data_IF_143377247397
#
_entry.id   IF_143377247397
#
_cell.length_a   1.000
_cell.length_b   1.000
_cell.length_c   1.000
_cell.angle_alpha   90.00
_cell.angle_beta   90.00
_cell.angle_gamma   90.00
#
_symmetry.space_group_name_H-M   'P 1'
#
loop_
_entity.id
_entity.type
_entity.pdbx_description
1 polymer ?
#
# COMPACT_ATOMS: atom_id res chain seq x y z
N UNK A 1 -34.79 -16.35 -37.94
CA UNK A 1 -32.86 -15.77 -37.86
C UNK A 1 -32.45 -14.50 -38.29
N UNK A 2 -32.57 -13.86 -37.04
CA UNK A 2 -31.43 -12.79 -36.72
C UNK A 2 -30.84 -12.48 -35.59
N UNK A 3 -29.48 -12.54 -36.02
CA UNK A 3 -29.15 -12.26 -34.46
C UNK A 3 -28.74 -10.88 -33.74
N UNK A 4 -29.62 -10.63 -32.38
CA UNK A 4 -30.08 -9.66 -31.63
C UNK A 4 -28.68 -8.90 -30.71
N UNK A 5 -27.89 -8.18 -31.07
CA UNK A 5 -27.39 -7.42 -30.13
C UNK A 5 -26.33 -8.03 -28.97
N UNK A 6 -24.80 -7.78 -29.75
CA UNK A 6 -23.66 -8.25 -28.71
C UNK A 6 -23.22 -6.91 -28.14
N UNK A 7 -24.08 -5.85 -27.63
CA UNK A 7 -23.77 -4.79 -26.91
C UNK A 7 -23.87 -4.71 -25.81
N UNK A 8 -24.56 -5.85 -25.41
CA UNK A 8 -25.08 -5.66 -23.84
C UNK A 8 -24.13 -6.49 -22.93
N UNK A 9 -23.55 -7.64 -23.52
CA UNK A 9 -22.48 -8.31 -22.68
C UNK A 9 -20.95 -8.10 -22.07
N UNK A 10 -20.72 -6.87 -23.35
CA UNK A 10 -19.10 -6.08 -22.89
C UNK A 10 -19.69 -5.48 -22.04
N UNK A 11 -20.13 -4.79 -20.78
CA UNK A 11 -20.77 -3.91 -20.09
C UNK A 11 -20.99 -4.52 -18.68
N UNK A 12 -21.38 -5.41 -18.89
CA UNK A 12 -21.70 -6.55 -17.86
C UNK A 12 -20.46 -7.24 -17.56
N UNK A 13 -19.47 -7.47 -18.45
CA UNK A 13 -17.85 -8.57 -18.17
C UNK A 13 -17.46 -7.60 -17.66
N UNK A 14 -16.96 -6.11 -17.99
CA UNK A 14 -16.05 -4.60 -17.65
C UNK A 14 -16.62 -5.25 -16.18
N UNK A 15 -17.93 -4.91 -15.59
CA UNK A 15 -18.09 -4.89 -14.12
C UNK A 15 -17.49 -5.89 -12.96
N UNK A 16 -17.85 -6.77 -14.11
CA UNK A 16 -17.41 -8.29 -13.34
C UNK A 16 -16.10 -8.67 -13.53
N UNK A 17 -14.98 -8.00 -14.14
CA UNK A 17 -13.77 -7.60 -14.38
C UNK A 17 -12.90 -6.92 -12.91
N UNK A 18 -13.81 -5.47 -12.92
CA UNK A 18 -13.75 -4.67 -12.20
C UNK A 18 -13.93 -5.21 -10.75
N UNK A 19 -14.85 -5.64 -10.38
CA UNK A 19 -15.36 -6.62 -9.61
C UNK A 19 -14.30 -7.84 -8.74
N UNK A 20 -13.82 -8.58 -9.29
CA UNK A 20 -12.94 -9.11 -9.47
C UNK A 20 -11.16 -8.90 -8.78
N UNK A 21 -11.03 -7.66 -9.63
CA UNK A 21 -9.89 -6.64 -9.50
C UNK A 21 -9.91 -6.39 -8.02
N UNK A 22 -11.02 -6.10 -7.95
CA UNK A 22 -11.23 -5.20 -6.00
C UNK A 22 -11.24 -6.14 -5.32
N UNK A 23 -11.31 -7.23 -5.89
CA UNK A 23 -11.75 -8.94 -4.43
C UNK A 23 -10.08 -8.99 -4.82
N UNK A 24 -9.39 -8.84 -5.61
CA UNK A 24 -7.96 -9.82 -5.12
C UNK A 24 -6.98 -8.78 -4.30
N UNK A 25 -7.08 -7.32 -5.05
CA UNK A 25 -6.74 -6.47 -4.04
C UNK A 25 -6.94 -6.45 -2.90
N UNK A 26 -7.65 -6.37 -2.06
CA UNK A 26 -8.05 -6.16 -0.85
C UNK A 26 -8.11 -7.47 -0.32
N UNK A 27 -7.58 -8.74 -0.65
CA UNK A 27 -7.18 -10.17 -0.65
C UNK A 27 -5.66 -9.94 -0.10
N UNK A 28 -4.84 -9.36 -1.05
CA UNK A 28 -3.50 -8.88 -0.86
C UNK A 28 -3.50 -7.78 0.13
N UNK A 29 -4.22 -6.50 0.22
CA UNK A 29 -4.36 -5.78 1.63
C UNK A 29 -4.53 -6.75 2.90
N UNK A 30 -6.08 -7.54 3.06
CA UNK A 30 -6.10 -9.10 4.24
C UNK A 30 -4.44 -9.31 4.05
N UNK A 31 -3.60 -9.69 3.66
CA UNK A 31 -2.48 -10.41 3.97
C UNK A 31 -1.27 -9.28 4.77
N UNK A 32 -1.48 -8.02 3.86
CA UNK A 32 -0.12 -7.41 4.56
C UNK A 32 -0.76 -6.79 5.81
N UNK A 33 -2.29 -6.28 6.11
CA UNK A 33 -2.78 -5.86 7.27
C UNK A 33 -2.35 -7.11 8.56
N UNK A 34 -2.15 -8.51 8.04
CA UNK A 34 -2.09 -9.44 8.87
C UNK A 34 -0.19 -9.27 9.61
N UNK A 35 0.58 -9.35 8.13
CA UNK A 35 2.25 -9.19 8.58
C UNK A 35 2.27 -7.74 9.21
N UNK A 36 1.58 -6.39 9.01
CA UNK A 36 1.91 -5.34 9.60
C UNK A 36 1.36 -5.09 11.19
N UNK A 37 0.54 -5.75 11.46
CA UNK A 37 -0.26 -6.58 13.16
C UNK A 37 0.46 -7.36 13.62
N UNK A 38 1.67 -8.05 13.81
CA UNK A 38 2.58 -8.80 13.62
C UNK A 38 3.75 -8.65 14.28
N UNK A 39 4.05 -7.29 13.26
CA UNK A 39 6.03 -6.74 13.40
C UNK A 39 6.05 -6.65 14.80
N UNK A 40 6.82 -6.34 15.76
CA UNK A 40 7.50 -6.36 16.70
C UNK A 40 7.55 -4.86 16.86
N UNK A 41 6.80 -4.05 18.34
CA UNK A 41 6.74 -3.05 18.24
C UNK A 41 8.08 -2.36 19.51
N UNK A 42 8.20 -2.99 20.23
CA UNK A 42 8.42 -2.86 21.61
C UNK A 42 10.32 -3.67 21.64
N UNK A 43 11.37 -3.08 21.95
CA UNK A 43 12.30 -4.14 21.77
C UNK A 43 12.38 -5.03 23.65
N UNK A 44 13.18 -5.64 23.44
CA UNK A 44 13.60 -6.83 24.82
C UNK A 44 14.31 -5.66 25.21
N UNK A 45 15.37 -5.18 25.29
CA UNK A 45 16.35 -4.25 25.89
C UNK A 45 15.98 -2.62 25.79
N UNK A 46 15.66 -2.09 27.05
CA UNK A 46 15.14 -0.65 26.87
C UNK A 46 16.12 0.35 26.36
N UNK A 47 17.33 0.26 26.31
CA UNK A 47 18.75 0.61 25.58
C UNK A 47 18.04 1.06 24.21
N UNK A 48 17.67 -0.16 23.54
CA UNK A 48 16.97 -0.21 22.50
C UNK A 48 15.99 0.86 21.71
N UNK A 49 15.07 1.26 22.69
CA UNK A 49 14.25 1.66 22.62
C UNK A 49 14.43 3.15 21.58
N UNK A 50 15.34 4.06 21.63
CA UNK A 50 15.14 5.05 21.32
C UNK A 50 16.02 5.07 19.33
N UNK A 51 16.69 3.60 19.18
CA UNK A 51 17.44 3.24 18.57
C UNK A 51 16.71 3.39 17.12
N UNK A 52 17.24 4.06 16.16
CA UNK A 52 16.13 4.31 14.78
C UNK A 52 15.55 3.28 14.07
N UNK A 53 16.05 1.98 13.79
CA UNK A 53 14.95 0.63 13.67
C UNK A 53 13.82 1.00 14.51
N UNK A 54 14.09 0.47 15.58
CA UNK A 54 12.95 0.84 16.86
C UNK A 54 11.75 1.63 17.02
N UNK A 55 12.54 2.80 16.53
CA UNK A 55 11.86 4.58 16.19
C UNK A 55 10.77 4.00 15.21
N UNK A 56 11.62 3.79 14.23
CA UNK A 56 11.28 3.64 12.25
C UNK A 56 9.78 2.73 12.71
N UNK A 57 9.91 1.37 13.12
CA UNK A 57 8.99 0.57 13.25
C UNK A 57 7.86 0.54 14.48
N UNK A 58 8.29 1.24 14.88
CA UNK A 58 6.97 2.09 15.78
C UNK A 58 6.11 2.75 14.70
N UNK A 59 6.76 3.89 14.58
CA UNK A 59 6.16 4.69 13.61
C UNK A 59 5.32 3.80 12.28
N UNK A 60 6.04 2.80 12.08
CA UNK A 60 5.13 2.05 10.82
C UNK A 60 3.93 1.09 11.67
N UNK A 61 4.28 0.84 12.99
CA UNK A 61 2.74 0.44 13.56
C UNK A 61 1.75 1.97 13.81
N UNK A 62 1.90 2.87 13.73
CA UNK A 62 0.70 3.99 14.07
C UNK A 62 0.39 4.30 12.45
N UNK A 63 1.55 4.24 11.52
CA UNK A 63 0.86 4.26 10.08
C UNK A 63 0.09 3.03 9.64
N UNK A 64 0.14 1.91 10.05
CA UNK A 64 -0.42 0.61 9.91
C UNK A 64 -1.95 0.99 10.66
N UNK A 65 -1.43 1.19 12.17
CA UNK A 65 -3.15 1.45 12.57
C UNK A 65 -4.41 2.27 12.05
N UNK A 66 -3.47 3.68 11.22
CA UNK A 66 -4.29 4.93 10.70
C UNK A 66 -4.28 4.07 9.80
N UNK A 67 -4.03 3.58 8.20
CA UNK A 67 -4.50 2.50 7.55
C UNK A 67 -6.09 1.90 7.96
N UNK A 68 -5.65 1.13 8.94
CA UNK A 68 -6.93 0.35 8.80
C UNK A 68 -7.84 1.29 9.95
N UNK A 69 -7.73 2.33 10.25
CA UNK A 69 -8.81 3.05 11.21
C UNK A 69 -9.56 3.95 9.99
N UNK A 70 -8.57 4.50 9.04
CA UNK A 70 -9.33 5.06 7.77
C UNK A 70 -9.96 3.81 7.12
N UNK A 71 -11.42 4.42 7.46
CA UNK A 71 -12.58 3.95 6.73
C UNK A 71 -12.61 4.15 5.57
N UNK A 72 -13.28 2.59 4.76
CA UNK A 72 -13.93 2.75 3.86
C UNK A 72 -14.94 3.53 3.47
N UNK A 73 -15.08 4.77 3.39
CA UNK A 73 -15.55 5.60 3.33
C UNK A 73 -16.37 5.65 2.18
N UNK A 74 -17.64 4.59 2.23
CA UNK A 74 -18.62 3.97 1.52
C UNK A 74 -19.91 4.94 1.61
N UNK A 75 -19.77 6.09 2.03
CA UNK A 75 -20.50 6.83 2.62
C UNK A 75 -21.68 7.33 0.88
N UNK A 76 -22.58 7.00 0.53
CA UNK A 76 -23.63 7.28 0.18
C UNK A 76 -23.80 8.88 0.08
N UNK A 77 -23.37 9.78 -0.17
CA UNK A 77 -24.09 11.14 -0.35
C UNK A 77 -25.34 11.47 -0.09
N UNK A 78 -25.59 11.89 0.88
CA UNK A 78 -27.66 11.94 1.30
C UNK A 78 -27.85 12.77 0.31
N UNK A 79 -28.82 12.30 -0.74
CA UNK A 79 -29.02 13.39 -1.33
C UNK A 79 -30.36 14.20 -0.73
N UNK A 80 -30.45 15.62 -1.35
CA UNK A 80 -31.29 16.40 -0.25
C UNK A 80 -32.53 16.16 -0.41
N UNK A 81 -33.06 14.95 -0.95
CA UNK A 81 -34.84 14.35 -0.95
C UNK A 81 -34.22 12.90 0.00
N UNK A 82 -35.48 12.77 0.62
CA UNK A 82 -35.52 11.92 2.23
C UNK A 82 -35.37 9.97 1.56
N UNK A 83 -36.10 9.30 2.25
CA UNK A 83 -35.41 7.85 2.39
C UNK A 83 -35.79 7.40 0.72
N UNK A 84 -36.65 7.95 0.44
CA UNK A 84 -37.19 7.09 -1.06
C UNK A 84 -36.36 7.34 -2.37
N UNK A 85 -35.83 8.64 -2.14
CA UNK A 85 -34.08 9.24 -2.65
C UNK A 85 -33.15 8.25 -2.20
N UNK A 86 -32.74 7.97 -1.34
CA UNK A 86 -31.72 7.11 -0.20
C UNK A 86 -32.10 5.51 -0.80
N UNK A 87 -33.24 4.93 -0.80
CA UNK A 87 -33.48 3.67 -1.29
C UNK A 87 -33.21 3.87 -2.69
N UNK A 88 -33.44 4.82 -3.76
CA UNK A 88 -33.37 5.13 -4.87
C UNK A 88 -31.58 4.95 -5.33
N UNK A 89 -31.08 5.80 -4.41
CA UNK A 89 -29.58 6.03 -4.85
C UNK A 89 -29.07 4.79 -3.86
N UNK A 90 -29.22 3.57 -3.15
CA UNK A 90 -29.17 2.26 -3.10
C UNK A 90 -29.28 1.19 -4.00
N UNK A 91 -30.34 1.78 -4.05
CA UNK A 91 -30.85 0.74 -5.49
C UNK A 91 -30.43 0.72 -7.25
N UNK A 92 -30.06 1.85 -7.33
CA UNK A 92 -28.93 2.46 -8.04
C UNK A 92 -27.88 1.96 -9.06
N UNK A 93 -27.25 0.84 -8.04
CA UNK A 93 -26.65 0.27 -7.16
C UNK A 93 -26.28 -0.86 -8.42
N UNK A 94 -27.54 -1.27 -8.83
CA UNK A 94 -27.88 -2.73 -9.44
C UNK A 94 -28.27 -2.55 -11.12
N UNK A 95 -28.69 -0.83 -11.44
CA UNK A 95 -28.93 -0.73 -12.58
C UNK A 95 -28.35 0.13 -14.17
N UNK A 96 -27.69 -0.88 -14.57
CA UNK A 96 -27.46 0.89 -15.55
C UNK A 96 -28.19 1.24 -16.59
N UNK A 97 -28.28 2.73 -16.57
CA UNK A 97 -28.47 3.49 -17.43
C UNK A 97 -28.46 4.83 -17.96
N UNK A 98 -27.21 4.54 -18.95
CA UNK A 98 -27.47 5.65 -20.13
C UNK A 98 -28.03 7.10 -20.15
N UNK A 99 -27.04 7.51 -19.54
CA UNK A 99 -26.86 9.34 -20.20
C UNK A 99 -26.19 9.79 -19.05
N UNK A 100 -24.85 10.20 -19.97
CA UNK A 100 -24.39 11.55 -19.97
C UNK A 100 -24.33 12.65 -18.65
N UNK A 101 -24.07 12.50 -17.25
CA UNK A 101 -23.67 13.40 -16.55
C UNK A 101 -23.73 12.81 -15.18
N UNK A 102 -22.69 13.63 -14.41
CA UNK A 102 -21.91 13.00 -12.87
C UNK A 102 -22.48 13.36 -11.75
N UNK A 103 -22.55 11.56 -10.85
CA UNK A 103 -23.73 11.68 -9.62
C UNK A 103 -22.27 11.16 -8.98
N UNK A 104 -21.56 12.02 -7.70
CA UNK A 104 -20.16 11.44 -6.85
C UNK A 104 -21.19 10.59 -5.94
N UNK A 105 -21.42 9.41 -6.37
CA UNK A 105 -22.22 8.38 -5.49
C UNK A 105 -22.59 7.09 -5.86
N UNK A 106 -21.49 6.41 -5.42
CA UNK A 106 -20.83 4.90 -5.60
C UNK A 106 -20.37 4.67 -7.07
N UNK A 107 -19.18 5.33 -7.41
CA UNK A 107 -18.60 4.70 -8.37
C UNK A 107 -17.48 3.32 -8.36
N UNK A 108 -17.67 2.61 -9.09
CA UNK A 108 -16.75 1.39 -8.82
C UNK A 108 -15.53 2.20 -8.99
N UNK A 109 -15.43 2.91 -9.35
CA UNK A 109 -13.75 3.66 -9.86
C UNK A 109 -13.04 3.86 -8.25
N UNK A 110 -14.05 4.54 -7.28
CA UNK A 110 -13.77 4.90 -6.06
C UNK A 110 -13.40 3.87 -5.28
N UNK A 111 -14.68 2.87 -5.47
CA UNK A 111 -14.08 1.54 -4.26
C UNK A 111 -12.67 1.34 -5.10
N UNK A 112 -12.66 1.15 -6.06
CA UNK A 112 -11.35 0.29 -6.56
C UNK A 112 -9.79 1.44 -6.33
N UNK A 113 -10.12 2.60 -6.47
CA UNK A 113 -9.02 3.41 -5.90
C UNK A 113 -9.22 3.48 -4.65
N UNK A 114 -9.90 3.36 -3.54
CA UNK A 114 -9.55 3.04 -2.39
C UNK A 114 -8.71 1.85 -2.19
N UNK A 115 -8.99 0.67 -2.31
CA UNK A 115 -8.81 -0.67 -2.36
C UNK A 115 -7.22 -0.85 -3.07
N UNK A 116 -6.83 -0.16 -3.76
CA UNK A 116 -5.73 0.26 -4.49
C UNK A 116 -4.31 1.20 -4.45
N UNK A 117 -6.13 2.28 -3.72
CA UNK A 117 -4.84 3.16 -2.53
C UNK A 117 -4.15 2.54 -0.95
N UNK A 118 -5.27 1.36 -0.56
CA UNK A 118 -4.81 0.99 0.69
C UNK A 118 -3.74 -0.29 0.35
N UNK A 119 -3.96 -0.76 -0.61
CA UNK A 119 -3.10 -2.31 -0.86
C UNK A 119 -1.70 -1.14 -0.81
N UNK A 120 -1.50 0.02 -1.52
CA UNK A 120 -0.28 0.64 -2.21
C UNK A 120 0.31 1.16 -0.62
N UNK A 121 -0.29 2.05 0.26
CA UNK A 121 0.60 2.42 1.41
C UNK A 121 0.53 1.32 2.33
N UNK A 122 -0.13 0.20 2.20
CA UNK A 122 -0.08 -1.02 3.41
C UNK A 122 1.20 -1.53 2.89
N UNK A 123 1.71 -1.96 1.39
CA UNK A 123 2.77 -2.23 1.23
C UNK A 123 3.63 -1.28 1.43
N UNK A 124 3.67 -0.27 1.16
CA UNK A 124 5.33 0.38 1.65
C UNK A 124 5.07 0.60 3.05
N UNK A 125 4.48 -0.01 3.85
CA UNK A 125 4.34 0.04 5.61
C UNK A 125 5.01 -1.41 5.49
N UNK A 126 4.45 -2.15 5.05
CA UNK A 126 5.27 -3.34 5.48
C UNK A 126 6.74 -3.74 4.78
N UNK A 127 7.11 -2.88 3.83
CA UNK A 127 8.31 -3.16 3.30
C UNK A 127 9.33 -2.45 4.31
N UNK A 128 8.76 -1.06 4.65
CA UNK A 128 9.65 -0.47 5.79
C UNK A 128 9.75 -1.04 7.17
N UNK A 129 9.08 -1.62 7.38
CA UNK A 129 8.60 -3.00 8.72
C UNK A 129 9.86 -3.75 8.14
N UNK A 130 10.06 -4.68 7.05
CA UNK A 130 11.02 -5.76 7.34
C UNK A 130 12.44 -5.33 6.80
N UNK A 131 12.72 -4.09 6.66
CA UNK A 131 13.95 -3.20 6.72
C UNK A 131 14.39 -2.64 7.70
N UNK A 132 13.46 -2.49 8.79
CA UNK A 132 13.74 -2.52 10.08
C UNK A 132 13.74 -3.65 10.90
N UNK A 133 13.19 -4.66 10.50
CA UNK A 133 13.19 -6.14 10.84
C UNK A 133 14.76 -6.55 10.66
N UNK A 134 15.14 -6.52 9.44
CA UNK A 134 16.53 -6.83 8.75
C UNK A 134 17.67 -6.21 9.99
N UNK A 135 18.04 -4.58 9.86
CA UNK A 135 18.51 -3.84 10.63
C UNK A 135 18.72 -4.12 11.99
N UNK A 136 17.45 -4.68 12.89
CA UNK A 136 17.16 -5.01 14.28
C UNK A 136 18.23 -6.70 14.14
N UNK A 137 17.80 -7.22 13.22
CA UNK A 137 18.86 -8.83 12.90
C UNK A 137 20.31 -8.41 12.56
N UNK A 138 20.41 -7.86 12.12
CA UNK A 138 21.53 -6.75 11.84
C UNK A 138 22.49 -6.79 13.24
N UNK A 139 21.59 -5.77 14.04
CA UNK A 139 22.23 -4.99 15.22
C UNK A 139 22.50 -6.71 16.36
N UNK A 140 21.55 -7.66 16.17
CA UNK A 140 21.56 -8.36 17.10
C UNK A 140 23.10 -9.60 17.08
N UNK A 141 23.58 -9.32 15.53
CA UNK A 141 24.39 -10.04 15.07
C UNK A 141 25.66 -9.40 15.65
N UNK A 142 25.90 -8.03 15.51
CA UNK A 142 26.73 -7.21 15.65
C UNK A 142 26.62 -7.31 17.38
N UNK A 143 26.08 -7.49 17.89
CA UNK A 143 26.26 -7.44 19.48
C UNK A 143 26.43 -8.77 20.25
N UNK A 144 25.49 -9.65 19.66
CA UNK A 144 25.65 -11.06 20.02
C UNK A 144 25.10 -11.20 21.33
N UNK A 145 23.80 -10.52 22.38
CA UNK A 145 23.57 -10.31 23.47
C UNK A 145 24.21 -9.35 24.25
N UNK A 146 25.20 -8.61 23.66
CA UNK A 146 25.94 -7.78 24.70
C UNK A 146 25.65 -6.18 24.30
N UNK A 147 25.60 -5.72 25.05
CA UNK A 147 25.48 -4.06 25.46
C UNK A 147 26.62 -3.68 24.22
N UNK A 148 25.86 -2.68 23.81
CA UNK A 148 26.86 -1.36 22.63
C UNK A 148 28.28 -1.40 23.64
N UNK A 149 29.54 -1.75 22.99
CA UNK A 149 30.78 -1.01 23.02
C UNK A 149 31.66 -0.10 22.77
N UNK A 150 32.78 0.21 22.73
CA UNK A 150 33.38 1.33 21.87
C UNK A 150 33.87 0.43 20.65
N UNK A 151 33.96 -0.77 21.08
CA UNK A 151 35.05 -1.82 19.62
C UNK A 151 33.26 -2.33 18.77
N UNK A 152 32.34 -2.42 19.13
CA UNK A 152 30.95 -2.28 18.35
C UNK A 152 30.62 -1.29 17.46
N UNK A 153 30.57 0.02 18.23
CA UNK A 153 30.74 1.26 17.56
C UNK A 153 30.48 1.63 16.21
N UNK A 154 31.25 1.24 15.12
CA UNK A 154 31.49 1.19 13.93
C UNK A 154 30.49 0.30 13.39
N UNK A 155 30.40 -0.44 13.83
CA UNK A 155 29.97 -1.93 13.08
C UNK A 155 28.14 -1.17 13.12
N UNK A 156 27.39 -0.55 14.46
CA UNK A 156 26.29 -0.18 15.06
C UNK A 156 26.28 0.99 14.28
N UNK A 157 26.88 1.97 13.75
CA UNK A 157 27.05 2.86 12.65
C UNK A 157 26.99 2.65 11.66
N UNK A 158 27.62 1.63 10.87
CA UNK A 158 27.38 0.54 9.32
C UNK A 158 25.77 0.16 9.49
N UNK A 159 25.23 -0.13 10.38
CA UNK A 159 24.10 -0.97 10.39
C UNK A 159 23.34 -0.13 10.53
N UNK A 160 23.18 1.35 11.18
CA UNK A 160 22.49 2.38 10.51
C UNK A 160 22.09 3.19 9.50
N UNK A 161 23.60 3.19 9.34
CA UNK A 161 23.91 3.72 8.02
C UNK A 161 23.65 3.09 6.65
N UNK A 162 22.96 2.11 6.72
CA UNK A 162 22.42 1.20 5.72
C UNK A 162 20.92 1.62 5.87
N UNK A 163 20.35 1.32 6.55
CA UNK A 163 19.47 2.09 6.85
C UNK A 163 19.00 3.27 6.46
N UNK A 164 19.37 4.08 6.75
CA UNK A 164 18.90 5.53 6.51
C UNK A 164 19.39 6.19 4.74
N UNK A 165 20.31 5.68 4.60
CA UNK A 165 20.86 6.19 3.14
C UNK A 165 20.01 6.64 2.02
N UNK A 166 19.33 8.07 2.22
CA UNK A 166 19.11 8.64 1.66
C UNK A 166 19.69 9.15 0.05
N UNK A 167 18.77 10.00 -0.75
CA UNK A 167 18.64 10.26 -2.06
C UNK A 167 20.61 10.73 -2.61
N UNK A 168 21.03 10.16 -3.12
CA UNK A 168 22.37 10.71 -3.81
C UNK A 168 22.54 9.95 -5.18
N UNK A 169 22.23 11.27 -6.05
CA UNK A 169 22.03 10.97 -7.27
C UNK A 169 23.18 9.65 -7.87
N UNK A 170 22.60 8.61 -8.16
CA UNK A 170 23.56 7.48 -9.05
C UNK A 170 24.25 7.76 -9.92
N UNK A 171 25.26 9.01 -10.13
CA UNK A 171 26.36 9.23 -10.86
C UNK A 171 27.82 8.43 -10.95
N UNK A 172 27.67 7.49 -10.49
CA UNK A 172 28.91 6.34 -10.37
C UNK A 172 28.90 5.81 -9.90
N UNK A 173 28.35 4.28 -10.39
CA UNK A 173 28.85 2.65 -10.61
C UNK A 173 28.96 2.02 -11.44
N UNK A 174 29.98 2.47 -11.95
CA UNK A 174 30.01 1.22 -13.20
C UNK A 174 30.43 -0.53 -13.42
N UNK A 175 30.51 -1.14 -12.04
CA UNK A 175 30.36 -2.32 -11.51
C UNK A 175 29.09 -2.73 -10.97
N UNK A 176 29.05 -4.17 -11.83
CA UNK A 176 27.58 -4.56 -11.48
C UNK A 176 27.84 -5.43 -10.90
N UNK A 177 28.49 -5.93 -9.69
CA UNK A 177 28.92 -6.83 -8.58
C UNK A 177 29.46 -6.01 -7.10
N UNK A 178 28.49 -6.45 -6.12
CA UNK A 178 28.98 -5.65 -5.12
C UNK A 178 27.37 -4.07 -4.91
N UNK A 179 26.42 -4.58 -4.49
CA UNK A 179 25.26 -3.68 -4.15
C UNK A 179 25.17 -3.74 -2.76
N UNK A 180 25.89 -3.16 -2.10
CA UNK A 180 25.42 -3.20 -0.46
C UNK A 180 23.66 -2.72 -0.34
N UNK A 181 22.95 -3.19 0.41
CA UNK A 181 21.54 -2.84 0.51
C UNK A 181 21.22 -1.81 0.64
N UNK A 182 20.34 -1.22 0.29
CA UNK A 182 19.67 0.47 0.36
C UNK A 182 17.67 -0.06 0.53
N UNK A 183 17.28 -0.14 1.58
CA UNK A 183 16.05 -0.13 2.25
C UNK A 183 15.04 0.70 2.24
N UNK A 184 15.45 1.53 3.56
CA UNK A 184 14.05 2.77 3.84
C UNK A 184 13.62 3.69 2.82
N UNK A 185 15.09 3.77 2.12
CA UNK A 185 15.43 4.92 1.02
C UNK A 185 14.88 4.75 -0.78
N UNK A 186 14.81 3.48 -0.59
CA UNK A 186 14.09 2.98 -2.07
C UNK A 186 13.00 2.95 -1.54
N UNK A 187 12.05 2.82 -0.73
CA UNK A 187 10.54 2.54 -0.32
C UNK A 187 9.88 3.68 -1.13
N UNK A 188 9.93 4.16 -2.05
CA UNK A 188 9.30 5.55 -2.86
C UNK A 188 7.76 5.13 -3.34
N UNK A 189 7.18 5.99 -3.19
CA UNK A 189 5.82 5.64 -4.09
C UNK A 189 6.12 5.29 -5.30
N UNK A 190 6.94 5.81 -6.02
CA UNK A 190 7.32 5.18 -7.68
C UNK A 190 7.32 3.55 -7.05
N UNK A 191 8.47 3.59 -6.86
CA UNK A 191 8.98 1.78 -6.32
C UNK A 191 8.11 1.09 -5.86
N UNK A 192 6.92 1.34 -5.34
CA UNK A 192 5.71 0.30 -4.54
C UNK A 192 5.26 0.94 -5.93
N UNK A 193 4.55 1.58 -6.48
CA UNK A 193 3.49 1.64 -7.62
C UNK A 193 4.46 0.33 -8.84
N UNK A 194 5.81 0.88 -9.60
CA UNK A 194 5.84 -0.32 -10.68
C UNK A 194 6.21 -1.69 -9.90
N UNK A 195 6.45 -2.14 -8.33
CA UNK A 195 6.72 -3.45 -8.09
C UNK A 195 5.58 -4.06 -8.04
N UNK A 196 4.27 -3.25 -7.30
CA UNK A 196 3.25 -3.92 -7.34
C UNK A 196 2.37 -4.42 -9.15
N UNK A 197 2.38 -3.46 -9.96
CA UNK A 197 2.09 -2.98 -11.01
C UNK A 197 2.88 -4.85 -11.83
N UNK A 198 4.44 -5.03 -11.60
CA UNK A 198 5.11 -5.90 -12.33
C UNK A 198 4.95 -7.50 -11.79
N UNK A 199 4.60 -7.08 -10.68
CA UNK A 199 3.81 -8.17 -9.40
C UNK A 199 2.39 -8.97 -10.10
N UNK A 200 1.34 -7.90 -10.30
CA UNK A 200 0.19 -8.37 -11.09
C UNK A 200 0.21 -8.64 -12.05
N UNK A 201 0.99 -7.81 -13.27
CA UNK A 201 1.73 -8.62 -14.47
C UNK A 201 1.94 -10.10 -14.75
N UNK A 202 2.94 -10.13 -13.65
CA UNK A 202 3.70 -11.43 -13.30
C UNK A 202 2.58 -12.35 -13.16
N UNK A 203 1.75 -12.04 -12.37
CA UNK A 203 0.54 -13.62 -12.37
C UNK A 203 -0.72 -13.32 -12.71
N UNK A 204 -0.54 -12.58 -13.89
CA UNK A 204 -1.66 -12.61 -14.96
C UNK A 204 -3.04 -12.18 -14.78
N UNK A 205 -2.63 -11.07 -13.29
CA UNK A 205 -3.71 -10.34 -13.29
C UNK A 205 -4.56 -9.31 -14.30
N UNK A 206 -5.48 -8.60 -14.62
CA UNK A 206 -5.96 -7.69 -15.18
C UNK A 206 -5.88 -6.70 -14.44
N UNK A 207 -4.89 -5.82 -14.60
CA UNK A 207 -4.46 -4.49 -14.47
C UNK A 207 -4.98 -2.99 -15.53
N UNK A 208 -5.59 -3.54 -16.76
CA UNK A 208 -5.86 -2.61 -17.53
C UNK A 208 -6.43 -0.82 -17.22
N UNK A 209 -7.25 -1.41 -16.25
CA UNK A 209 -8.19 0.21 -15.10
C UNK A 209 -7.79 0.49 -13.91
N UNK A 210 -6.04 -0.09 -13.81
CA UNK A 210 -5.70 -0.11 -12.67
C UNK A 210 -5.50 1.71 -12.15
N UNK A 211 -5.73 2.23 -11.27
CA UNK A 211 -5.75 3.76 -10.86
C UNK A 211 -4.24 4.36 -11.14
N UNK A 212 -3.54 5.20 -11.72
CA UNK A 212 -2.42 5.64 -11.78
C UNK A 212 -2.25 6.27 -10.33
N UNK A 213 -0.54 6.48 -10.14
CA UNK A 213 0.28 6.20 -9.03
C UNK A 213 -0.75 8.15 -8.03
N UNK A 214 -1.05 9.38 -9.22
CA UNK A 214 -1.04 10.19 -9.02
C UNK A 214 -2.50 9.98 -8.50
N UNK A 215 -3.51 9.53 -9.02
CA UNK A 215 -4.50 9.33 -8.41
C UNK A 215 -4.58 8.91 -7.20
N UNK A 216 -3.67 7.41 -6.76
CA UNK A 216 -3.42 7.31 -5.35
C UNK A 216 -2.55 8.15 -4.59
N UNK A 217 -1.66 8.73 -4.97
CA UNK A 217 -1.28 10.00 -3.83
C UNK A 217 -2.28 10.78 -3.43
N UNK A 218 -3.31 11.36 -4.66
CA UNK A 218 -4.28 12.70 -4.10
C UNK A 218 -4.68 11.95 -3.09
N UNK A 219 -5.53 10.47 -3.67
CA UNK A 219 -6.71 10.06 -2.51
C UNK A 219 -5.97 10.16 -1.15
N UNK A 220 -4.51 9.41 -1.34
CA UNK A 220 -4.31 9.38 0.29
C UNK A 220 -3.80 10.37 1.08
N UNK A 221 -3.20 11.67 0.09
CA UNK A 221 -3.50 12.95 0.89
C UNK A 221 -4.68 13.70 1.58
N UNK A 222 -5.93 13.47 0.66
CA UNK A 222 -7.00 13.68 1.09
C UNK A 222 -7.67 13.04 2.45
N UNK A 223 -7.02 11.87 2.73
CA UNK A 223 -6.77 11.25 4.19
C UNK A 223 -6.16 11.48 4.96
N UNK A 224 -5.54 12.22 5.20
CA UNK A 224 -3.73 12.31 6.34
C UNK A 224 -4.05 13.40 7.64
#
# INVERSE_FOLDING_TARGET
MKPVNGRTNGIWAVNEFRTARVAEILDDFRTLQYHIAAAPTEPSDSEDHYTEGWAALRQCAIDGQHILECAADTSVPTPGGGEEEQRKAELKQSVPNNSRWPCPLTDPDRVHLDAYARRHEGQKIYLRQAACQRWIDWRDQVLQGSRPTSKTRSQLEACDYQLRMVNTPVEAASNPELTPKQELALITDEYVYTELQASDLTMGRWTAEDPSLRAVQRWLRARR
#
